data_IF_076192502604
#
_entry.id   IF_076192502604
#
_cell.length_a   1.000
_cell.length_b   1.000
_cell.length_c   1.000
_cell.angle_alpha   90.00
_cell.angle_beta   90.00
_cell.angle_gamma   90.00
#
_symmetry.space_group_name_H-M   'P 1'
#
loop_
_entity.id
_entity.type
_entity.pdbx_description
1 polymer ?
#
# COMPACT_ATOMS: atom_id res chain seq x y z
N UNK A 1 -7.61 5.00 3.54
CA UNK A 1 -8.87 4.01 3.32
C UNK A 1 -10.08 4.56 3.69
N UNK A 2 -10.15 6.13 4.14
CA UNK A 2 -11.23 6.70 4.69
C UNK A 2 -12.24 5.47 6.15
N UNK A 3 -10.83 5.28 6.82
CA UNK A 3 -11.83 4.72 7.72
C UNK A 3 -11.45 5.44 9.20
N UNK A 4 -12.91 5.89 10.11
CA UNK A 4 -12.66 6.68 11.01
C UNK A 4 -12.04 5.81 12.41
N UNK A 5 -11.03 6.69 12.66
CA UNK A 5 -10.38 6.22 13.98
C UNK A 5 -11.04 7.24 14.84
N UNK A 6 -11.48 6.86 16.07
CA UNK A 6 -12.10 7.01 17.34
C UNK A 6 -10.56 7.55 18.54
N UNK A 7 -9.52 6.21 18.65
CA UNK A 7 -8.72 6.83 19.48
C UNK A 7 -6.91 5.73 19.16
N UNK A 8 -6.08 6.66 19.50
CA UNK A 8 -4.77 6.16 18.83
C UNK A 8 -4.14 5.39 19.94
N UNK A 9 -3.24 5.15 20.01
CA UNK A 9 -2.55 3.88 21.37
C UNK A 9 -1.48 3.56 21.19
N UNK A 10 -0.46 4.46 21.77
CA UNK A 10 0.95 4.08 21.18
C UNK A 10 2.15 2.91 22.58
N UNK A 11 1.67 1.46 22.21
CA UNK A 11 2.59 0.65 23.13
C UNK A 11 3.88 1.44 24.02
N UNK A 12 4.19 2.02 23.08
CA UNK A 12 6.01 2.79 23.89
C UNK A 12 4.96 3.91 25.05
N UNK A 13 4.27 4.23 25.09
CA UNK A 13 3.21 5.29 26.43
C UNK A 13 2.54 4.05 27.25
N UNK A 14 2.88 2.85 27.31
CA UNK A 14 1.99 1.65 27.94
C UNK A 14 2.88 0.91 28.82
N UNK A 15 4.60 0.91 28.64
CA UNK A 15 5.06 0.16 29.12
C UNK A 15 5.45 0.01 30.93
N UNK A 16 4.53 1.40 31.65
CA UNK A 16 4.15 0.55 32.83
C UNK A 16 3.10 -0.20 33.06
N UNK A 17 1.62 -0.39 31.92
CA UNK A 17 1.06 -1.01 32.23
C UNK A 17 1.31 -2.36 32.30
N UNK A 18 2.50 -2.77 31.11
CA UNK A 18 3.22 -3.93 30.64
C UNK A 18 3.89 -4.28 31.96
N UNK A 19 4.93 -3.47 32.59
CA UNK A 19 5.33 -3.69 34.04
C UNK A 19 4.58 -4.37 35.13
N UNK A 20 3.40 -4.00 35.23
CA UNK A 20 2.67 -4.42 36.33
C UNK A 20 2.07 -5.48 35.73
N UNK A 21 1.43 -5.94 34.80
CA UNK A 21 1.32 -7.23 34.33
C UNK A 21 2.45 -8.46 34.19
N UNK A 22 3.61 -7.82 33.93
CA UNK A 22 4.73 -8.23 33.64
C UNK A 22 5.24 -8.92 35.46
N UNK A 23 4.93 -8.03 36.92
CA UNK A 23 4.57 -8.37 38.15
C UNK A 23 3.70 -9.21 38.80
N UNK A 24 2.72 -9.04 38.04
CA UNK A 24 1.24 -9.93 38.59
C UNK A 24 1.40 -11.68 37.50
N UNK A 25 1.87 -11.66 36.68
CA UNK A 25 2.17 -13.36 36.53
C UNK A 25 3.50 -14.13 36.53
N UNK A 26 4.77 -13.00 37.33
CA UNK A 26 5.79 -13.89 38.15
C UNK A 26 5.18 -14.25 39.26
N UNK A 27 3.95 -12.74 40.43
CA UNK A 27 3.70 -13.41 41.62
C UNK A 27 2.75 -14.77 41.06
N UNK A 28 2.23 -14.83 40.09
CA UNK A 28 1.23 -16.13 40.33
C UNK A 28 2.49 -17.12 39.93
N UNK A 29 3.39 -16.91 39.66
CA UNK A 29 4.50 -17.94 39.64
C UNK A 29 4.30 -18.56 38.14
N UNK A 30 3.67 -17.82 36.71
CA UNK A 30 3.82 -18.61 36.09
C UNK A 30 4.16 -17.79 34.74
N UNK A 31 5.29 -16.62 35.49
CA UNK A 31 6.73 -16.52 34.87
C UNK A 31 7.98 -16.49 35.33
N UNK A 32 9.46 -16.43 34.84
CA UNK A 32 10.69 -16.18 35.66
C UNK A 32 11.47 -15.49 34.45
N UNK A 33 12.40 -14.58 35.27
CA UNK A 33 13.55 -14.48 35.38
C UNK A 33 14.60 -15.23 34.31
N UNK A 34 15.08 -15.23 33.14
CA UNK A 34 15.96 -16.64 33.17
C UNK A 34 17.43 -15.32 32.62
N UNK A 35 18.49 -16.14 32.96
CA UNK A 35 19.97 -15.42 32.97
C UNK A 35 20.89 -16.51 32.59
N UNK A 36 20.29 -17.51 32.04
CA UNK A 36 21.14 -18.70 31.34
C UNK A 36 21.66 -18.00 30.15
N UNK A 37 22.66 -18.81 29.76
CA UNK A 37 23.13 -18.01 28.49
C UNK A 37 22.04 -18.49 27.20
N UNK A 38 22.32 -18.00 26.58
CA UNK A 38 21.27 -18.42 25.43
C UNK A 38 21.40 -19.46 24.55
N UNK A 39 22.81 -20.49 24.38
CA UNK A 39 23.00 -21.35 23.58
C UNK A 39 22.68 -22.67 24.53
N UNK A 40 23.18 -22.59 25.65
CA UNK A 40 22.73 -23.27 26.90
C UNK A 40 20.94 -23.30 27.16
N UNK A 41 20.63 -22.54 26.89
CA UNK A 41 18.51 -22.11 27.37
C UNK A 41 18.21 -22.66 25.82
N UNK A 42 19.08 -22.85 24.88
CA UNK A 42 17.93 -23.67 23.50
C UNK A 42 18.49 -24.59 23.56
N UNK A 43 19.46 -25.47 23.93
CA UNK A 43 19.77 -26.91 24.15
C UNK A 43 18.82 -27.61 24.67
N UNK A 44 18.52 -27.41 26.25
CA UNK A 44 17.29 -27.46 27.24
C UNK A 44 16.12 -27.39 26.48
N UNK A 45 15.58 -26.52 26.30
CA UNK A 45 14.32 -25.76 25.10
C UNK A 45 13.97 -27.08 24.03
N UNK A 46 15.18 -27.34 23.38
CA UNK A 46 14.97 -28.52 22.40
C UNK A 46 15.04 -30.00 22.63
N UNK A 47 15.38 -29.83 24.17
CA UNK A 47 15.52 -31.29 24.86
C UNK A 47 14.01 -31.11 25.69
N UNK A 48 13.39 -30.63 25.53
CA UNK A 48 12.01 -30.11 26.37
C UNK A 48 12.50 -30.49 27.76
N UNK A 49 13.44 -29.73 28.27
CA UNK A 49 13.50 -29.60 29.63
C UNK A 49 14.07 -28.12 30.31
N UNK A 50 13.47 -27.89 31.86
CA UNK A 50 13.53 -26.71 32.13
C UNK A 50 14.96 -26.03 32.19
N UNK A 51 15.29 -25.06 32.37
CA UNK A 51 16.52 -24.25 32.88
C UNK A 51 16.40 -24.02 34.55
N UNK A 52 17.62 -24.06 35.18
CA UNK A 52 17.44 -23.64 36.67
C UNK A 52 16.65 -22.42 37.19
N UNK A 53 16.74 -21.45 36.24
CA UNK A 53 15.75 -20.52 36.55
C UNK A 53 14.40 -20.66 36.81
N UNK A 54 14.02 -21.28 36.25
CA UNK A 54 12.10 -21.53 35.97
C UNK A 54 11.53 -22.13 37.09
N UNK A 55 12.55 -22.34 38.45
CA UNK A 55 11.69 -23.51 39.67
C UNK A 55 11.97 -22.54 40.90
N UNK A 56 12.92 -20.84 40.51
CA UNK A 56 12.94 -20.20 41.40
C UNK A 56 11.89 -19.59 42.00
N UNK A 57 11.85 -19.41 43.21
CA UNK A 57 10.68 -18.86 43.71
C UNK A 57 9.83 -17.77 43.42
N UNK A 58 8.53 -17.44 43.68
CA UNK A 58 7.90 -15.99 42.91
C UNK A 58 8.50 -14.93 43.43
N UNK A 59 8.38 -15.02 44.77
CA UNK A 59 9.32 -13.33 45.57
C UNK A 59 10.10 -13.54 44.98
N UNK A 60 11.35 -14.28 44.96
CA UNK A 60 13.04 -14.34 44.31
C UNK A 60 12.85 -13.90 42.79
N UNK A 61 11.96 -14.46 42.15
CA UNK A 61 11.56 -13.93 40.74
C UNK A 61 11.34 -12.35 40.19
N UNK A 62 10.30 -11.95 41.49
CA UNK A 62 10.04 -10.32 41.27
C UNK A 62 11.45 -9.46 41.58
N UNK A 63 12.24 -9.69 42.88
CA UNK A 63 13.46 -9.58 43.13
C UNK A 63 14.64 -9.47 41.78
N UNK A 64 14.22 -9.89 40.95
CA UNK A 64 15.26 -10.70 39.93
C UNK A 64 14.83 -9.92 38.55
N UNK A 65 13.09 -9.19 38.90
CA UNK A 65 12.48 -8.12 37.68
C UNK A 65 12.32 -7.19 38.21
N UNK A 66 12.80 -6.55 39.29
CA UNK A 66 13.20 -5.25 39.61
C UNK A 66 14.69 -4.95 39.56
N UNK A 67 15.81 -5.84 39.51
CA UNK A 67 17.45 -5.86 39.12
C UNK A 67 17.48 -5.51 37.36
N UNK A 68 16.08 -6.18 36.54
CA UNK A 68 16.06 -5.80 35.12
C UNK A 68 15.88 -4.42 34.94
N UNK A 69 14.39 -3.83 35.17
CA UNK A 69 14.19 -2.45 35.59
C UNK A 69 15.03 -1.35 35.97
N UNK A 70 16.03 -1.75 37.14
CA UNK A 70 16.91 -0.83 37.69
C UNK A 70 18.43 -1.12 36.41
N UNK A 71 18.19 -1.56 35.44
CA UNK A 71 19.15 -1.64 34.69
C UNK A 71 20.47 -2.32 34.95
N UNK A 72 20.45 -3.19 36.54
CA UNK A 72 21.47 -3.71 37.12
C UNK A 72 21.61 -5.10 36.48
N UNK A 73 20.50 -5.70 35.48
CA UNK A 73 20.53 -6.64 34.40
C UNK A 73 21.31 -6.04 32.92
N UNK A 74 22.91 -6.26 32.16
CA UNK A 74 22.81 -5.59 31.08
C UNK A 74 22.00 -6.43 29.61
N UNK A 75 22.15 -5.69 28.88
CA UNK A 75 21.48 -6.29 27.57
C UNK A 75 21.99 -7.84 27.07
N UNK A 76 21.42 -8.58 26.98
CA UNK A 76 21.71 -9.95 26.42
C UNK A 76 22.16 -10.67 28.28
N UNK A 77 22.05 -10.16 29.32
CA UNK A 77 22.23 -10.65 30.33
C UNK A 77 21.05 -11.56 30.96
N UNK A 78 19.47 -10.99 31.20
CA UNK A 78 18.40 -11.55 31.45
C UNK A 78 17.29 -10.88 30.88
N UNK A 79 16.08 -12.45 30.10
CA UNK A 79 15.00 -11.98 29.68
C UNK A 79 13.74 -12.23 30.78
N UNK A 80 12.97 -11.55 30.45
CA UNK A 80 11.35 -12.47 31.13
C UNK A 80 11.00 -13.58 29.91
N UNK A 81 10.25 -14.85 30.92
CA UNK A 81 9.76 -15.68 30.16
C UNK A 81 8.42 -15.84 30.61
N UNK A 82 7.74 -16.37 30.02
CA UNK A 82 6.71 -17.34 30.16
C UNK A 82 6.61 -18.28 30.29
N UNK A 83 6.12 -19.40 31.45
CA UNK A 83 6.02 -20.82 31.66
C UNK A 83 4.94 -21.39 31.00
N UNK A 84 5.14 -22.12 29.52
CA UNK A 84 4.20 -22.63 29.38
C UNK A 84 4.95 -24.43 29.17
N UNK A 85 3.89 -25.24 28.46
CA UNK A 85 4.56 -26.80 28.35
C UNK A 85 5.24 -27.19 27.31
N UNK A 86 6.62 -27.16 28.32
CA UNK A 86 7.75 -27.59 27.89
C UNK A 86 7.60 -29.01 26.63
N UNK A 87 6.90 -29.37 26.45
CA UNK A 87 6.43 -31.10 25.74
C UNK A 87 5.69 -29.85 24.44
N UNK A 88 5.05 -29.10 24.30
CA UNK A 88 4.88 -28.79 22.78
C UNK A 88 5.35 -28.75 21.81
N UNK A 89 4.79 -29.70 20.86
CA UNK A 89 5.44 -29.31 19.55
C UNK A 89 6.40 -28.66 18.84
N UNK A 90 5.74 -27.50 19.03
CA UNK A 90 6.57 -26.03 18.37
C UNK A 90 7.63 -25.87 19.01
N UNK A 91 8.54 -25.62 19.31
CA UNK A 91 9.86 -24.80 20.29
C UNK A 91 9.73 -23.37 20.49
N UNK A 92 9.21 -22.85 19.59
CA UNK A 92 8.84 -21.34 20.34
C UNK A 92 7.84 -20.98 20.65
N UNK A 93 7.12 -21.94 21.54
CA UNK A 93 5.92 -21.83 22.13
C UNK A 93 6.48 -22.16 24.03
N UNK A 94 7.09 -22.87 23.52
CA UNK A 94 7.80 -23.74 25.10
C UNK A 94 8.54 -22.35 25.74
N UNK A 95 8.61 -22.22 26.51
CA UNK A 95 8.77 -21.07 27.59
C UNK A 95 8.95 -19.12 27.04
N UNK A 96 8.45 -18.98 26.09
CA UNK A 96 8.77 -17.90 25.16
C UNK A 96 9.44 -16.70 25.75
N UNK A 97 9.86 -15.63 25.34
CA UNK A 97 10.56 -14.55 26.00
C UNK A 97 9.29 -13.60 25.82
N UNK A 98 8.72 -12.76 27.05
CA UNK A 98 7.80 -11.64 27.20
C UNK A 98 8.53 -10.22 27.20
N UNK A 99 9.88 -10.78 27.83
CA UNK A 99 10.61 -8.85 27.67
C UNK A 99 11.84 -8.79 27.69
N UNK A 100 13.09 -8.36 27.34
CA UNK A 100 14.22 -8.06 27.65
C UNK A 100 14.73 -7.11 28.02
N UNK A 101 16.16 -6.82 28.41
CA UNK A 101 16.78 -5.21 28.59
C UNK A 101 17.32 -4.88 27.76
N UNK A 102 16.96 -3.28 27.17
CA UNK A 102 18.12 -3.16 25.88
C UNK A 102 19.06 -2.05 26.61
N UNK A 103 19.71 -1.90 27.07
CA UNK A 103 20.70 -1.10 27.39
C UNK A 103 20.64 0.97 27.43
N UNK A 104 20.72 1.13 26.00
CA UNK A 104 20.25 2.36 25.07
C UNK A 104 18.99 2.42 24.26
N UNK A 105 18.53 2.30 24.79
CA UNK A 105 17.06 2.37 23.89
C UNK A 105 16.77 3.52 23.30
N UNK A 106 16.76 3.61 21.78
CA UNK A 106 16.58 4.96 20.90
C UNK A 106 15.62 4.70 20.57
N UNK A 107 14.34 5.46 21.22
CA UNK A 107 12.97 5.46 21.05
C UNK A 107 12.25 6.89 20.62
N UNK A 108 12.11 7.40 19.87
CA UNK A 108 11.23 8.47 19.27
C UNK A 108 10.18 9.51 20.52
N UNK A 109 9.61 8.16 21.64
CA UNK A 109 8.58 8.60 22.10
C UNK A 109 9.46 9.08 23.91
N UNK A 110 9.42 10.60 24.48
CA UNK A 110 9.60 10.54 25.28
C UNK A 110 9.03 10.04 26.65
N UNK A 111 8.18 9.51 26.18
CA UNK A 111 7.71 9.00 27.57
C UNK A 111 8.51 7.23 28.18
N UNK A 112 9.15 6.73 27.14
CA UNK A 112 10.37 5.87 27.15
C UNK A 112 11.42 6.07 27.35
N UNK A 113 12.01 7.51 27.58
CA UNK A 113 13.18 7.61 27.99
C UNK A 113 13.68 6.97 29.71
N UNK A 114 14.20 6.16 29.85
CA UNK A 114 15.03 5.74 31.09
C UNK A 114 14.36 4.26 31.01
N UNK A 115 13.80 3.74 30.43
CA UNK A 115 13.10 2.36 30.50
C UNK A 115 13.86 1.50 30.01
N UNK A 116 14.28 1.02 30.59
CA UNK A 116 15.45 -0.80 29.93
C UNK A 116 14.96 -1.78 29.35
N UNK A 117 13.66 -2.33 30.04
CA UNK A 117 12.91 -3.30 29.78
C UNK A 117 11.59 -2.97 29.08
N UNK A 118 11.66 -3.70 28.18
CA UNK A 118 10.74 -3.59 26.42
C UNK A 118 9.75 -4.92 26.10
N UNK A 119 8.99 -5.00 26.27
CA UNK A 119 8.06 -6.22 25.95
C UNK A 119 8.08 -6.74 24.36
N UNK A 120 8.20 -8.15 24.44
CA UNK A 120 7.90 -8.44 23.17
C UNK A 120 6.39 -8.24 22.65
N UNK A 121 6.25 -8.42 21.72
CA UNK A 121 5.42 -8.27 20.22
C UNK A 121 3.90 -9.07 21.25
N UNK A 122 4.11 -10.33 21.67
CA UNK A 122 3.24 -11.27 22.15
C UNK A 122 2.94 -10.95 23.15
N UNK A 123 3.60 -10.10 24.02
CA UNK A 123 3.36 -9.99 25.30
C UNK A 123 2.60 -8.38 25.60
N UNK A 124 2.69 -7.34 24.85
CA UNK A 124 2.36 -6.12 24.50
C UNK A 124 0.99 -6.33 24.02
N UNK A 125 0.60 -6.93 22.86
CA UNK A 125 -0.53 -7.02 22.53
C UNK A 125 -1.87 -7.66 22.71
N UNK A 126 -1.33 -8.94 23.60
CA UNK A 126 -1.83 -9.82 24.52
C UNK A 126 -2.36 -9.14 25.56
N UNK A 127 -2.01 -7.98 26.83
CA UNK A 127 -2.34 -7.12 27.34
C UNK A 127 -3.30 -5.78 26.78
N UNK A 128 -2.42 -4.91 25.75
CA UNK A 128 -3.70 -4.39 25.11
C UNK A 128 -4.83 -4.58 24.44
N UNK A 129 -4.85 -5.83 23.75
CA UNK A 129 -6.25 -6.41 23.13
C UNK A 129 -6.97 -6.76 24.04
N UNK A 130 -6.60 -7.04 25.67
CA UNK A 130 -7.26 -7.12 27.00
C UNK A 130 -7.79 -5.56 27.82
N UNK A 131 -6.81 -5.02 27.79
CA UNK A 131 -7.20 -3.85 28.92
C UNK A 131 -8.03 -2.51 27.09
N UNK A 132 -7.76 -2.87 26.03
CA UNK A 132 -8.79 -2.11 25.28
C UNK A 132 -10.02 -2.80 24.83
N UNK A 133 -10.97 -4.06 25.08
CA UNK A 133 -11.51 -4.45 25.08
C UNK A 133 -11.78 -5.20 23.63
N UNK A 134 -10.77 -5.60 23.10
CA UNK A 134 -10.68 -6.04 21.66
C UNK A 134 -11.67 -7.58 21.46
N UNK A 135 -12.78 -7.58 20.82
CA UNK A 135 -13.27 -8.55 20.25
C UNK A 135 -13.06 -9.24 19.14
N UNK A 136 -12.50 -8.87 18.53
CA UNK A 136 -12.08 -9.41 17.26
C UNK A 136 -10.80 -9.55 16.89
N UNK A 137 -9.81 -10.44 16.60
CA UNK A 137 -8.79 -10.05 16.02
C UNK A 137 -7.94 -10.37 14.88
N UNK A 138 -7.86 -9.78 13.54
CA UNK A 138 -7.23 -10.17 12.24
C UNK A 138 -5.89 -9.99 12.24
N UNK A 139 -5.37 -11.20 11.66
CA UNK A 139 -4.08 -11.02 11.45
C UNK A 139 -3.20 -11.96 10.18
N UNK A 140 -2.37 -12.04 9.94
CA UNK A 140 -1.41 -12.87 8.71
C UNK A 140 -1.19 -13.73 9.59
N UNK A 141 -1.22 -14.63 8.46
CA UNK A 141 -1.51 -16.31 9.02
C UNK A 141 -0.01 -16.68 9.38
N UNK A 142 1.13 -15.85 9.05
CA UNK A 142 2.53 -15.81 9.86
C UNK A 142 2.20 -15.31 11.29
N UNK A 143 1.31 -14.84 12.20
CA UNK A 143 1.13 -14.58 13.14
C UNK A 143 0.36 -15.72 14.17
N UNK A 144 -0.24 -16.99 13.23
CA UNK A 144 -0.92 -17.98 14.02
C UNK A 144 -0.21 -18.78 15.73
N UNK A 145 1.16 -19.19 15.16
CA UNK A 145 1.84 -19.27 16.82
C UNK A 145 1.56 -18.22 17.51
N UNK A 146 1.71 -16.83 17.69
CA UNK A 146 1.39 -15.76 18.44
C UNK A 146 0.35 -15.95 19.34
N UNK A 147 -0.75 -16.80 18.52
CA UNK A 147 -2.26 -16.68 19.16
C UNK A 147 -2.02 -17.74 20.34
N UNK A 148 -1.19 -18.97 20.01
CA UNK A 148 -0.93 -20.01 21.04
C UNK A 148 -0.46 -19.45 22.05
N UNK A 149 0.59 -18.58 21.96
CA UNK A 149 1.56 -17.78 23.06
C UNK A 149 0.66 -17.15 23.83
N UNK A 150 -0.25 -16.59 23.10
CA UNK A 150 -1.31 -15.82 24.26
C UNK A 150 -2.30 -15.96 25.15
N UNK A 151 -2.57 -17.22 24.28
CA UNK A 151 -3.88 -17.97 25.06
C UNK A 151 -3.35 -18.48 26.66
N UNK A 152 -1.73 -18.69 26.72
CA UNK A 152 -1.35 -18.78 28.08
C UNK A 152 -1.23 -18.20 29.15
N UNK A 153 -1.07 -16.67 28.14
CA UNK A 153 -1.28 -15.50 28.86
C UNK A 153 -2.88 -15.37 29.71
N UNK A 154 -3.70 -15.08 28.54
CA UNK A 154 -4.87 -15.44 28.83
C UNK A 154 -5.69 -16.31 30.14
N UNK A 155 -4.97 -17.37 29.85
CA UNK A 155 -5.69 -18.75 30.91
C UNK A 155 -5.19 -18.30 32.23
N UNK A 156 -3.89 -18.08 32.20
CA UNK A 156 -3.03 -17.38 33.42
C UNK A 156 -3.67 -16.55 34.50
N UNK A 157 -4.38 -15.00 33.70
CA UNK A 157 -5.14 -14.49 33.77
C UNK A 157 -6.92 -14.56 34.03
N UNK A 158 -7.26 -15.71 33.62
CA UNK A 158 -8.37 -16.16 33.61
C UNK A 158 -9.39 -15.09 32.54
N UNK A 159 -8.74 -14.38 31.15
CA UNK A 159 -9.56 -13.98 30.72
C UNK A 159 -9.77 -14.69 29.89
N UNK A 160 -11.25 -14.28 28.87
CA UNK A 160 -11.22 -14.63 27.54
C UNK A 160 -10.80 -14.39 26.40
N UNK A 161 -9.66 -15.14 25.37
CA UNK A 161 -9.09 -14.95 24.26
C UNK A 161 -10.14 -14.23 23.63
N UNK A 162 -9.99 -13.11 22.41
CA UNK A 162 -11.08 -12.48 21.54
C UNK A 162 -10.93 -13.85 20.14
N UNK A 163 -11.99 -13.55 19.53
CA UNK A 163 -12.00 -14.31 18.59
C UNK A 163 -10.83 -13.85 17.84
N UNK A 164 -10.35 -14.85 17.00
CA UNK A 164 -9.11 -14.71 16.03
C UNK A 164 -9.05 -15.27 14.65
N UNK A 165 -9.09 -14.44 13.53
CA UNK A 165 -8.98 -14.86 12.11
C UNK A 165 -7.36 -14.67 11.59
N UNK A 166 -6.94 -15.69 10.46
CA UNK A 166 -5.87 -15.41 10.50
C UNK A 166 -6.12 -15.09 8.95
N UNK A 167 -5.44 -14.90 8.01
CA UNK A 167 -5.74 -14.39 6.71
C UNK A 167 -4.00 -14.61 6.11
N UNK A 168 -4.64 -15.32 4.62
CA UNK A 168 -3.05 -15.21 3.80
C UNK A 168 -2.61 -14.05 3.66
N UNK A 169 -1.61 -13.68 3.00
CA UNK A 169 -0.80 -12.51 1.99
C UNK A 169 -1.51 -12.27 0.88
N UNK A 170 -2.37 -10.73 0.79
CA UNK A 170 -2.25 -10.49 -0.40
C UNK A 170 -1.54 -9.67 -1.13
N UNK A 171 -1.74 -10.18 -2.33
CA UNK A 171 -0.85 -9.73 -3.49
C UNK A 171 -1.77 -9.13 -4.49
N UNK A 172 -1.27 -7.73 -4.79
CA UNK A 172 -1.53 -7.11 -6.65
C UNK A 172 -0.36 -7.49 -7.05
N UNK A 173 -1.59 -8.27 -8.22
CA UNK A 173 -0.61 -8.61 -9.78
C UNK A 173 0.80 -7.52 -10.20
N UNK A 174 1.28 -7.63 -10.70
CA UNK A 174 2.38 -6.96 -11.51
C UNK A 174 2.76 -5.77 -10.49
N UNK A 175 2.79 -5.86 -9.28
CA UNK A 175 3.37 -4.64 -8.07
C UNK A 175 4.33 -5.57 -7.49
N UNK A 176 5.43 -4.16 -7.09
CA UNK A 176 5.81 -4.35 -5.28
C UNK A 176 5.25 -3.79 -4.58
N UNK A 177 4.90 -5.16 -3.15
CA UNK A 177 4.42 -4.55 -2.08
C UNK A 177 5.55 -5.03 -0.92
N UNK A 178 6.89 -5.38 -1.20
CA UNK A 178 7.75 -6.08 0.06
C UNK A 178 8.31 -4.62 0.78
N UNK A 179 7.73 -4.78 1.61
CA UNK A 179 8.44 -2.85 2.19
C UNK A 179 10.04 -2.87 2.34
N UNK A 180 10.71 -3.52 2.67
CA UNK A 180 12.01 -4.15 2.81
C UNK A 180 13.15 -3.63 1.53
N UNK A 181 12.22 -4.56 0.16
CA UNK A 181 12.43 -4.12 -1.26
C UNK A 181 12.44 -2.32 -1.80
N UNK A 182 10.69 -2.08 -1.32
CA UNK A 182 10.39 -0.86 -1.42
C UNK A 182 11.88 0.56 -0.67
N UNK A 183 12.09 -0.06 0.32
CA UNK A 183 13.04 0.80 1.39
C UNK A 183 14.16 0.54 0.44
N UNK A 184 14.84 -0.32 0.15
CA UNK A 184 16.36 -0.50 -0.53
C UNK A 184 16.20 0.20 -1.76
N UNK A 185 14.90 0.02 -2.91
CA UNK A 185 15.09 0.46 -3.79
C UNK A 185 14.92 2.19 -3.94
N UNK A 186 14.52 3.30 -2.31
CA UNK A 186 14.19 3.99 -2.27
C UNK A 186 15.84 4.28 -2.12
N UNK A 187 16.46 3.81 -0.95
CA UNK A 187 18.10 4.14 -0.42
C UNK A 187 18.83 3.99 -2.08
N UNK A 188 18.68 2.82 -3.04
CA UNK A 188 19.30 3.09 -4.05
C UNK A 188 18.99 4.31 -5.50
N UNK A 189 18.01 4.95 -5.09
CA UNK A 189 17.41 5.75 -6.25
C UNK A 189 16.93 5.33 -7.01
N UNK A 190 16.24 4.12 -6.77
CA UNK A 190 15.10 3.55 -8.26
C UNK A 190 13.90 3.72 -7.91
N UNK A 191 13.21 4.28 -7.22
CA UNK A 191 11.87 4.97 -6.70
C UNK A 191 12.43 6.01 -5.90
N UNK A 192 11.55 7.37 -6.45
CA UNK A 192 11.43 8.46 -5.41
C UNK A 192 10.87 8.41 -4.26
N UNK A 193 10.30 7.51 -4.30
CA UNK A 193 9.09 7.69 -2.80
C UNK A 193 8.21 5.94 -2.92
N UNK A 194 7.71 6.40 -1.39
CA UNK A 194 6.41 5.14 -1.48
C UNK A 194 5.57 5.39 -2.41
N UNK A 195 5.42 6.45 -2.74
CA UNK A 195 4.44 6.51 -3.80
C UNK A 195 4.82 6.46 -5.71
N UNK A 196 5.62 6.06 -5.62
CA UNK A 196 6.05 5.78 -7.28
C UNK A 196 5.05 4.47 -8.04
N UNK A 197 4.89 5.20 -9.16
CA UNK A 197 4.04 4.28 -10.01
C UNK A 197 3.69 2.62 -10.11
N UNK A 198 5.06 2.43 -10.15
CA UNK A 198 5.93 1.22 -9.83
C UNK A 198 5.32 0.27 -8.57
N UNK A 199 4.82 0.83 -7.33
CA UNK A 199 4.61 0.32 -6.44
C UNK A 199 3.09 -0.03 -6.54
N UNK A 200 2.85 -0.94 -5.66
CA UNK A 200 1.49 -1.43 -5.18
C UNK A 200 0.77 -0.66 -3.64
N UNK A 201 1.56 0.10 -3.29
CA UNK A 201 1.85 0.98 -2.33
C UNK A 201 0.57 1.69 -2.50
N UNK A 202 -0.65 1.40 -0.95
CA UNK A 202 -2.23 2.57 -1.23
C UNK A 202 -1.58 4.12 -1.44
N UNK A 203 -0.32 4.60 -1.56
CA UNK A 203 0.00 5.87 -1.89
C UNK A 203 0.18 6.21 -3.29
N UNK A 204 1.00 5.11 -3.83
CA UNK A 204 1.34 5.15 -5.16
C UNK A 204 -0.59 4.55 -5.68
N UNK A 205 -1.18 3.73 -5.27
CA UNK A 205 -2.60 3.92 -5.94
C UNK A 205 -3.60 4.81 -5.80
N UNK A 206 -2.96 5.55 -4.59
CA UNK A 206 -3.97 7.01 -4.44
C UNK A 206 -3.46 8.09 -5.33
N UNK A 207 -2.13 7.90 -5.86
CA UNK A 207 -1.86 9.03 -6.68
C UNK A 207 -1.79 8.53 -8.34
N UNK A 208 -2.34 7.42 -8.28
CA UNK A 208 -2.61 7.49 -9.45
C UNK A 208 -4.23 7.14 -9.98
N UNK A 209 -5.04 7.67 -8.53
CA UNK A 209 -6.26 7.99 -9.02
C UNK A 209 -7.16 6.74 -8.23
N UNK A 210 -6.46 5.49 -7.83
CA UNK A 210 -7.46 4.54 -7.47
C UNK A 210 -8.24 5.38 -5.95
N UNK A 211 -9.48 4.52 -5.99
CA UNK A 211 -10.75 5.11 -4.93
C UNK A 211 -10.53 4.24 -3.77
N UNK A 212 -10.65 4.66 -2.85
CA UNK A 212 -10.41 3.83 -1.14
C UNK A 212 -11.38 2.88 -1.24
N UNK A 213 -12.84 3.42 -1.91
CA UNK A 213 -13.82 2.43 -1.60
C UNK A 213 -13.53 1.21 -2.77
N UNK A 214 -12.94 1.40 -4.11
CA UNK A 214 -12.39 0.27 -4.88
C UNK A 214 -11.46 -0.39 -4.51
N UNK A 215 -10.65 -0.09 -3.55
CA UNK A 215 -9.76 -1.27 -2.70
C UNK A 215 -10.54 -1.79 -1.82
N UNK A 216 -11.12 -1.19 -1.30
CA UNK A 216 -11.83 -1.85 0.25
C UNK A 216 -13.03 -3.21 -0.38
N UNK A 217 -13.56 -2.77 -1.50
CA UNK A 217 -14.17 -3.82 -2.51
C UNK A 217 -13.85 -4.45 -2.43
N UNK A 218 -12.33 -4.70 -3.33
CA UNK A 218 -11.53 -5.83 -4.10
C UNK A 218 -11.15 -6.54 -2.70
N UNK A 219 -10.77 -5.66 -1.54
CA UNK A 219 -10.52 -6.74 -0.31
C UNK A 219 -11.30 -7.65 0.13
N UNK A 220 -12.67 -7.16 0.37
CA UNK A 220 -13.93 -7.57 0.82
C UNK A 220 -14.00 -8.93 -0.62
N UNK A 221 -14.14 -8.84 -1.76
CA UNK A 221 -14.27 -9.77 -2.31
C UNK A 221 -13.42 -10.83 -2.75
N UNK A 222 -11.93 -10.83 -1.77
CA UNK A 222 -11.20 -11.40 -1.40
C UNK A 222 -11.55 -12.71 -0.14
N UNK A 223 -12.14 -11.75 0.81
CA UNK A 223 -12.66 -12.67 1.94
C UNK A 223 -11.70 -13.10 3.09
N UNK A 224 -11.70 -13.50 4.31
CA UNK A 224 -10.86 -13.89 5.18
C UNK A 224 -10.63 -15.35 4.54
N UNK A 225 -9.46 -15.27 3.93
CA UNK A 225 -8.80 -16.58 3.88
C UNK A 225 -7.24 -16.97 4.11
N UNK A 226 -6.98 -18.01 5.12
CA UNK A 226 -5.60 -18.81 5.16
C UNK A 226 -4.66 -18.75 4.43
N UNK A 227 -5.04 -18.94 3.13
CA UNK A 227 -4.14 -19.24 1.83
C UNK A 227 -3.71 -17.60 1.09
N UNK A 228 -2.54 -18.17 0.49
CA UNK A 228 -2.61 -16.00 0.04
C UNK A 228 -3.23 -15.87 -1.34
N UNK A 229 -3.82 -14.75 -1.35
CA UNK A 229 -4.75 -14.63 -2.60
C UNK A 229 -3.90 -13.24 -3.42
N UNK A 230 -3.92 -13.50 -5.05
CA UNK A 230 -3.98 -12.12 -5.40
C UNK A 230 -5.05 -11.56 -6.20
N UNK A 231 -5.38 -10.06 -5.91
CA UNK A 231 -6.21 -9.48 -6.66
C UNK A 231 -5.69 -9.06 -7.92
N UNK A 232 -6.28 -10.12 -9.19
CA UNK A 232 -6.26 -9.27 -10.38
C UNK A 232 -6.63 -7.81 -10.75
N UNK A 233 -5.55 -7.41 -11.56
CA UNK A 233 -5.17 -6.11 -11.68
C UNK A 233 -6.33 -5.38 -12.36
N UNK A 234 -7.27 -6.58 -13.26
CA UNK A 234 -8.18 -6.04 -14.06
C UNK A 234 -9.56 -5.76 -13.40
N UNK A 235 -9.65 -6.66 -12.35
CA UNK A 235 -10.65 -6.62 -11.10
C UNK A 235 -11.05 -5.26 -10.49
N UNK A 236 -9.61 -5.11 -10.53
CA UNK A 236 -9.61 -3.53 -9.33
C UNK A 236 -9.66 -2.83 -10.54
N UNK A 237 -9.09 -2.27 -11.59
CA UNK A 237 -9.50 -1.68 -12.39
C UNK A 237 -11.36 -0.94 -13.09
N UNK A 238 -11.93 -2.58 -12.70
CA UNK A 238 -13.21 -2.33 -13.03
C UNK A 238 -14.01 -1.93 -11.74
N UNK A 239 -13.58 -2.26 -10.98
CA UNK A 239 -14.02 -1.36 -9.37
C UNK A 239 -13.76 0.08 -9.47
N UNK A 240 -12.36 0.29 -10.03
CA UNK A 240 -12.03 1.40 -9.58
C UNK A 240 -13.36 2.66 -10.50
N UNK A 241 -13.64 1.89 -11.93
CA UNK A 241 -14.28 2.44 -12.94
C UNK A 241 -15.43 2.90 -12.54
N UNK A 242 -16.24 1.74 -11.79
CA UNK A 242 -17.68 1.81 -10.61
C UNK A 242 -17.51 2.94 -9.97
N UNK A 243 -16.37 3.14 -9.18
CA UNK A 243 -16.42 4.22 -8.32
C UNK A 243 -16.26 5.39 -8.80
N UNK A 244 -15.34 5.55 -9.86
CA UNK A 244 -15.27 6.87 -10.45
C UNK A 244 -16.79 7.60 -11.05
N UNK A 245 -17.57 6.51 -11.53
CA UNK A 245 -18.51 7.04 -12.18
C UNK A 245 -18.27 7.96 -13.61
N UNK A 246 -18.85 9.22 -14.23
CA UNK A 246 -19.07 10.01 -14.58
C UNK A 246 -18.12 11.23 -14.38
N UNK A 247 -16.92 10.65 -15.33
CA UNK A 247 -15.57 11.85 -15.40
C UNK A 247 -15.60 13.05 -16.37
N UNK A 248 -15.06 14.09 -16.59
CA UNK A 248 -14.68 14.79 -17.46
C UNK A 248 -14.00 13.84 -18.41
N UNK A 249 -14.41 13.76 -19.80
CA UNK A 249 -13.79 13.59 -21.08
C UNK A 249 -12.84 14.64 -21.34
N UNK A 250 -11.64 14.74 -21.56
CA UNK A 250 -10.40 15.54 -22.20
C UNK A 250 -10.21 14.78 -23.37
N UNK A 251 -10.12 15.61 -24.74
CA UNK A 251 -9.20 15.20 -25.85
C UNK A 251 -8.28 14.57 -25.62
N UNK A 252 -7.30 13.81 -26.13
CA UNK A 252 -6.28 13.43 -25.99
C UNK A 252 -5.47 12.91 -27.25
N UNK A 253 -4.17 13.42 -27.80
CA UNK A 253 -3.69 13.26 -28.84
C UNK A 253 -2.19 12.58 -28.50
N UNK A 254 -1.70 11.49 -28.60
CA UNK A 254 -0.22 10.59 -28.19
C UNK A 254 0.10 10.86 -29.59
N UNK A 255 0.41 11.09 -30.47
CA UNK A 255 0.85 11.06 -31.41
C UNK A 255 0.45 12.55 -32.48
N UNK A 256 0.94 13.73 -32.16
CA UNK A 256 0.35 14.82 -32.54
C UNK A 256 0.19 14.57 -34.41
N UNK A 257 0.20 15.58 -35.31
CA UNK A 257 0.21 15.50 -36.86
C UNK A 257 -0.33 17.15 -36.83
N UNK A 258 -0.17 18.49 -37.29
CA UNK A 258 -0.92 18.91 -37.89
C UNK A 258 -2.18 18.93 -39.21
N UNK A 259 -3.08 19.02 -38.92
CA UNK A 259 -4.04 18.95 -40.41
C UNK A 259 -4.25 20.01 -40.47
N UNK A 260 -4.68 20.98 -41.82
CA UNK A 260 -4.95 22.01 -42.76
C UNK A 260 -6.14 21.34 -43.81
N UNK A 261 -7.21 21.84 -43.55
CA UNK A 261 -8.20 21.88 -44.69
C UNK A 261 -9.00 22.73 -44.87
N UNK A 262 -8.83 22.68 -46.33
CA UNK A 262 -9.60 23.55 -47.27
C UNK A 262 -10.94 23.35 -47.21
N UNK A 263 -11.34 24.43 -46.54
CA UNK A 263 -12.94 24.63 -46.51
C UNK A 263 -13.92 26.02 -47.06
N UNK A 264 -13.81 25.54 -48.70
CA UNK A 264 -14.05 26.49 -49.53
C UNK A 264 -15.56 27.24 -49.44
N UNK A 265 -16.28 27.95 -49.08
CA UNK A 265 -15.62 29.50 -49.65
C UNK A 265 -14.75 29.91 -48.27
N UNK A 266 -14.96 28.99 -47.01
CA UNK A 266 -14.74 29.51 -45.80
C UNK A 266 -13.44 29.87 -44.95
N UNK A 267 -12.59 29.65 -45.58
CA UNK A 267 -10.71 29.48 -45.70
C UNK A 267 -9.91 28.38 -45.35
N UNK A 268 -8.98 27.89 -44.69
CA UNK A 268 -8.65 26.64 -44.36
C UNK A 268 -8.92 26.93 -42.73
N UNK A 269 -9.02 25.43 -42.16
CA UNK A 269 -9.23 25.48 -40.62
C UNK A 269 -7.99 24.43 -40.35
N UNK A 270 -7.66 24.71 -39.08
CA UNK A 270 -6.17 24.12 -38.91
C UNK A 270 -6.94 23.18 -37.73
N UNK A 271 -6.86 21.75 -37.46
CA UNK A 271 -6.64 21.13 -36.44
C UNK A 271 -5.33 19.95 -35.85
N UNK A 272 -5.02 19.65 -34.80
CA UNK A 272 -3.97 18.65 -34.16
C UNK A 272 -4.64 17.25 -34.40
N UNK A 273 -4.65 16.42 -34.94
CA UNK A 273 -4.82 15.04 -34.78
C UNK A 273 -3.91 13.88 -34.63
N UNK A 274 -4.23 12.38 -34.82
CA UNK A 274 -3.43 11.47 -34.27
C UNK A 274 -2.60 11.31 -35.60
N UNK A 275 -1.60 11.23 -35.67
CA UNK A 275 -1.04 10.62 -36.67
C UNK A 275 -1.08 9.39 -37.01
N UNK A 276 -1.18 8.21 -35.89
CA UNK A 276 -0.82 6.87 -36.43
C UNK A 276 -2.45 6.45 -36.50
N UNK A 277 -3.52 6.96 -36.28
CA UNK A 277 -4.47 6.87 -37.51
C UNK A 277 -4.73 7.73 -38.80
N UNK A 278 -3.94 8.55 -39.25
CA UNK A 278 -3.68 8.99 -40.65
C UNK A 278 -2.52 8.10 -41.28
N UNK A 279 -1.49 8.02 -40.53
CA UNK A 279 -0.39 7.35 -41.49
C UNK A 279 -1.40 5.79 -42.46
N UNK A 280 -2.14 5.40 -41.89
CA UNK A 280 -2.53 3.93 -42.37
C UNK A 280 -3.50 4.48 -43.88
N UNK A 281 -3.75 5.53 -43.80
CA UNK A 281 -4.80 6.09 -44.97
C UNK A 281 -3.74 6.57 -45.70
N UNK A 282 -4.47 6.48 -47.21
CA UNK A 282 -3.38 7.12 -48.61
C UNK A 282 -3.93 8.35 -49.04
N UNK A 283 -3.01 9.12 -49.77
CA UNK A 283 -3.56 10.44 -50.59
C UNK A 283 -4.64 10.00 -51.39
N UNK A 284 -6.00 10.87 -51.28
CA UNK A 284 -6.94 10.53 -51.89
C UNK A 284 -8.22 9.67 -50.74
N UNK A 285 -7.61 8.72 -49.83
CA UNK A 285 -8.65 8.27 -48.75
C UNK A 285 -9.46 9.59 -48.23
N UNK A 286 -10.91 9.46 -47.52
CA UNK A 286 -11.32 10.15 -46.85
C UNK A 286 -12.05 9.63 -45.67
N UNK A 287 -11.82 10.17 -44.42
CA UNK A 287 -11.93 10.42 -43.53
C UNK A 287 -13.00 11.01 -42.74
N UNK A 288 -13.23 10.85 -41.95
CA UNK A 288 -14.16 12.23 -40.76
C UNK A 288 -13.72 12.59 -39.16
N UNK A 289 -13.42 13.85 -39.73
CA UNK A 289 -13.52 14.38 -38.15
C UNK A 289 -14.45 14.23 -37.34
N UNK A 290 -14.55 13.53 -36.19
CA UNK A 290 -15.04 13.60 -35.03
C UNK A 290 -16.10 14.83 -35.04
N UNK A 291 -17.71 14.40 -35.07
CA UNK A 291 -18.84 15.11 -35.02
C UNK A 291 -18.56 16.59 -35.73
N UNK A 292 -17.70 16.57 -36.75
CA UNK A 292 -17.59 17.28 -37.52
C UNK A 292 -18.18 16.86 -39.08
N UNK A 293 -17.20 17.24 -39.88
CA UNK A 293 -17.12 16.69 -41.51
C UNK A 293 -16.12 15.61 -42.26
N UNK A 294 -16.20 15.46 -43.05
CA UNK A 294 -15.52 14.46 -44.17
C UNK A 294 -14.74 15.41 -44.38
N UNK A 295 -13.12 14.61 -44.65
CA UNK A 295 -11.91 15.16 -45.62
C UNK A 295 -11.36 14.47 -45.95
N UNK A 296 -11.41 14.91 -47.95
CA UNK A 296 -10.16 14.14 -48.51
C UNK A 296 -8.94 14.67 -48.27
N UNK A 297 -7.50 13.39 -47.99
CA UNK A 297 -6.75 13.53 -47.95
C UNK A 297 -6.27 13.84 -49.63
N UNK A 298 -6.05 15.44 -49.58
CA UNK A 298 -4.76 15.81 -50.36
C UNK A 298 -2.97 15.81 -50.87
N UNK A 299 -2.71 16.06 -49.29
CA UNK A 299 -1.07 16.14 -49.42
C UNK A 299 -0.49 15.49 -47.95
N UNK A 300 0.34 14.50 -47.65
CA UNK A 300 1.11 14.63 -46.72
C UNK A 300 2.30 14.95 -46.69
N UNK A 301 3.14 15.61 -45.78
CA UNK A 301 4.15 15.77 -45.65
C UNK A 301 4.67 15.42 -44.09
N UNK A 302 5.65 15.18 -43.57
CA UNK A 302 6.10 14.63 -42.35
C UNK A 302 5.21 15.69 -41.22
N UNK A 303 5.27 16.70 -41.10
CA UNK A 303 4.57 17.32 -40.16
C UNK A 303 3.18 18.15 -40.09
N UNK A 304 2.74 17.23 -41.48
CA UNK A 304 1.82 18.34 -41.77
C UNK A 304 0.87 17.40 -42.96
N UNK A 305 -0.31 17.22 -42.47
CA UNK A 305 -1.76 16.57 -43.49
C UNK A 305 -1.92 17.82 -43.88
N UNK A 306 -2.59 17.70 -45.62
CA UNK A 306 -3.43 18.79 -46.41
C UNK A 306 -4.90 17.81 -46.48
N UNK A 307 -5.86 18.37 -46.50
CA UNK A 307 -7.16 18.16 -46.70
C UNK A 307 -8.00 18.78 -47.19
N UNK A 308 -8.74 18.47 -47.71
CA UNK A 308 -9.47 19.26 -48.48
C UNK A 308 -11.50 18.63 -47.85
N UNK A 309 -12.31 19.82 -47.57
CA UNK A 309 -13.49 19.59 -47.13
C UNK A 309 -14.48 18.79 -47.91
N UNK A 310 -15.35 17.72 -48.19
CA UNK A 310 -16.50 16.87 -49.20
C UNK A 310 -16.89 16.20 -48.60
N UNK A 311 -17.49 17.38 -47.30
CA UNK A 311 -19.52 16.82 -47.08
C UNK A 311 -19.23 16.95 -45.54
N UNK A 312 -20.97 16.82 -45.21
CA UNK A 312 -21.32 16.44 -44.06
C UNK A 312 -21.86 15.50 -43.62
N UNK A 313 -22.09 14.19 -44.50
CA UNK A 313 -22.93 13.30 -44.38
C UNK A 313 -22.23 11.77 -43.65
N UNK A 314 -22.56 11.70 -42.69
CA UNK A 314 -22.14 10.53 -42.27
C UNK A 314 -22.21 9.14 -43.03
N UNK A 315 -20.52 8.70 -43.83
CA UNK A 315 -20.49 7.67 -44.65
C UNK A 315 -19.99 6.16 -43.83
N UNK A 316 -19.91 6.59 -42.81
CA UNK A 316 -19.18 5.08 -42.29
C UNK A 316 -17.77 5.19 -42.35
N UNK A 317 -16.96 6.28 -42.86
CA UNK A 317 -15.37 6.16 -42.31
C UNK A 317 -14.99 6.22 -41.57
N UNK A 318 -13.32 5.73 -41.64
CA UNK A 318 -12.77 5.94 -40.08
C UNK A 318 -12.86 7.56 -39.42
N UNK A 319 -13.03 7.40 -38.11
CA UNK A 319 -13.89 8.82 -37.91
C UNK A 319 -11.85 9.08 -36.88
N UNK A 320 -11.61 10.29 -37.16
CA UNK A 320 -10.71 10.60 -36.15
C UNK A 320 -11.09 11.67 -34.95
N UNK A 321 -10.32 11.52 -33.79
CA UNK A 321 -10.53 12.59 -33.01
C UNK A 321 -9.30 13.82 -33.15
N UNK A 322 -10.17 14.93 -33.07
CA UNK A 322 -8.95 16.16 -33.24
C UNK A 322 -9.24 17.24 -32.05
N UNK A 323 -8.26 18.00 -32.13
CA UNK A 323 -7.95 19.67 -31.14
C UNK A 323 -8.35 20.69 -32.19
N UNK A 324 -8.88 21.50 -31.82
CA UNK A 324 -8.62 23.18 -31.92
C UNK A 324 -7.39 23.91 -31.27
N UNK A 325 -7.37 23.44 -30.13
CA UNK A 325 -6.70 24.15 -29.17
C UNK A 325 -6.14 23.09 -27.79
N UNK A 326 -4.74 22.97 -27.84
CA UNK A 326 -3.99 22.12 -26.87
C UNK A 326 -3.30 23.06 -26.23
N UNK A 327 -2.60 21.74 -25.13
CA UNK A 327 -1.59 22.05 -24.21
C UNK A 327 -0.49 20.31 -24.31
N UNK A 328 0.77 20.97 -23.61
CA UNK A 328 1.34 19.67 -23.89
C UNK A 328 1.17 18.98 -22.68
N UNK A 329 0.97 17.63 -22.55
CA UNK A 329 0.86 16.82 -21.16
C UNK A 329 2.33 16.21 -21.57
N UNK A 330 2.29 15.54 -20.00
CA UNK A 330 3.32 14.77 -19.20
C UNK A 330 2.29 13.44 -18.85
N UNK A 331 2.22 12.28 -19.14
CA UNK A 331 1.86 11.05 -18.71
C UNK A 331 2.51 9.92 -18.34
N UNK A 332 2.48 9.61 -16.52
CA UNK A 332 3.27 9.24 -15.85
C UNK A 332 2.80 7.70 -16.01
N UNK A 333 2.93 6.52 -16.61
CA UNK A 333 2.78 5.72 -17.17
C UNK A 333 3.39 4.67 -15.48
N UNK A 334 2.55 3.37 -15.14
CA UNK A 334 2.60 2.41 -14.48
C UNK A 334 3.87 1.74 -14.12
N UNK A 335 4.48 1.64 -15.34
CA UNK A 335 6.05 0.99 -15.38
C UNK A 335 6.58 2.45 -15.08
N UNK A 336 6.32 3.50 -14.73
CA UNK A 336 7.48 4.70 -14.76
C UNK A 336 7.87 5.45 -15.85
N UNK A 337 7.37 4.92 -17.13
CA UNK A 337 7.49 5.29 -18.38
C UNK A 337 6.91 6.96 -18.18
N UNK A 338 7.75 7.50 -19.40
CA UNK A 338 6.90 9.43 -18.98
C UNK A 338 6.25 9.06 -21.00
N UNK A 339 4.82 9.40 -21.40
CA UNK A 339 4.54 9.78 -22.65
C UNK A 339 4.25 11.05 -22.82
N UNK A 340 4.80 11.97 -23.58
CA UNK A 340 4.56 13.33 -23.94
C UNK A 340 3.19 13.14 -25.08
N UNK A 341 2.05 14.43 -25.38
CA UNK A 341 0.95 14.16 -25.70
C UNK A 341 0.40 15.87 -25.64
N UNK A 342 -0.30 15.45 -26.20
CA UNK A 342 -1.40 16.95 -26.66
C UNK A 342 -2.78 16.96 -25.96
N UNK A 343 -3.51 17.33 -25.42
CA UNK A 343 -4.58 17.48 -24.62
C UNK A 343 -5.29 18.94 -24.66
N UNK A 344 -7.07 18.89 -24.63
CA UNK A 344 -7.65 19.82 -24.76
C UNK A 344 -7.24 20.75 -23.80
N UNK A 345 -7.30 22.14 -23.86
CA UNK A 345 -6.96 23.24 -23.46
C UNK A 345 -7.81 23.52 -21.74
N UNK A 346 -9.21 22.30 -22.32
CA UNK A 346 -10.39 22.30 -20.64
C UNK A 346 -9.60 21.78 -19.75
N UNK A 347 -8.55 20.87 -20.21
CA UNK A 347 -7.93 20.31 -18.94
C UNK A 347 -7.19 21.65 -18.13
N UNK A 348 -6.51 22.47 -18.30
CA UNK A 348 -6.75 23.68 -17.58
C UNK A 348 -7.28 24.03 -16.21
N UNK A 349 -8.93 23.78 -17.05
CA UNK A 349 -10.04 24.03 -15.68
C UNK A 349 -9.95 23.16 -13.95
N UNK A 350 -9.03 21.93 -14.11
CA UNK A 350 -9.54 21.08 -13.22
C UNK A 350 -8.37 21.16 -12.82
N UNK A 351 -8.42 20.70 -11.45
CA UNK A 351 -7.40 20.70 -10.20
C UNK A 351 -6.75 19.68 -9.82
N UNK A 352 -5.54 20.02 -9.49
CA UNK A 352 -4.49 19.06 -9.04
C UNK A 352 -5.33 17.92 -8.23
N UNK A 353 -5.29 16.86 -8.48
CA UNK A 353 -6.08 15.82 -7.80
C UNK A 353 -6.90 15.17 -8.15
N UNK A 354 -7.91 15.81 -9.01
CA UNK A 354 -8.87 15.34 -10.06
C UNK A 354 -8.91 14.26 -11.14
N UNK A 355 -9.69 13.71 -11.23
CA UNK A 355 -9.30 12.17 -11.92
C UNK A 355 -10.05 12.41 -13.27
N UNK A 356 -9.81 12.68 -14.16
CA UNK A 356 -10.62 12.31 -15.95
C UNK A 356 -10.17 11.19 -16.69
N UNK A 357 -10.74 11.09 -18.01
CA UNK A 357 -10.48 10.11 -18.54
C UNK A 357 -10.13 11.03 -19.93
N UNK A 358 -8.69 10.66 -20.17
CA UNK A 358 -8.21 10.63 -21.87
C UNK A 358 -8.85 10.02 -22.66
N UNK A 359 -9.36 10.80 -24.13
CA UNK A 359 -10.50 10.31 -25.04
C UNK A 359 -9.50 8.70 -25.78
N UNK A 360 -10.29 7.70 -25.23
CA UNK A 360 -9.83 6.29 -25.85
C UNK A 360 -8.33 5.65 -25.43
N UNK A 361 -8.40 6.80 -24.23
CA UNK A 361 -6.81 5.92 -23.49
C UNK A 361 -7.31 5.70 -22.13
N UNK A 362 -7.89 6.32 -21.75
CA UNK A 362 -7.94 6.02 -19.65
C UNK A 362 -7.80 6.64 -18.71
N UNK A 363 -8.43 6.25 -17.53
CA UNK A 363 -8.52 7.16 -16.55
C UNK A 363 -6.65 7.38 -15.91
N UNK A 364 -7.27 8.67 -15.32
CA UNK A 364 -5.78 9.88 -15.04
C UNK A 364 -6.16 10.53 -13.99
N UNK A 365 -4.80 10.57 -13.13
CA UNK A 365 -5.39 12.10 -11.95
C UNK A 365 -4.28 13.12 -12.35
N UNK A 366 -4.61 14.12 -12.25
CA UNK A 366 -4.07 15.25 -12.15
C UNK A 366 -3.12 15.13 -11.43
N UNK A 367 -1.26 15.25 -11.65
CA UNK A 367 -0.46 15.24 -10.38
C UNK A 367 -0.37 16.73 -10.00
N UNK A 368 0.08 17.68 -11.33
CA UNK A 368 0.55 19.10 -11.20
C UNK A 368 -0.21 19.70 -12.64
N UNK A 369 -0.39 20.76 -12.27
CA UNK A 369 -1.24 21.63 -13.17
C UNK A 369 0.27 23.03 -13.53
N UNK A 370 0.57 23.31 -14.69
CA UNK A 370 1.63 24.35 -14.81
C UNK A 370 1.00 25.23 -16.09
N UNK A 371 1.66 26.56 -16.28
CA UNK A 371 1.00 27.67 -16.99
C UNK A 371 0.68 26.46 -18.47
N UNK A 372 1.93 25.80 -18.80
CA UNK A 372 1.41 25.50 -20.27
C UNK A 372 1.57 23.73 -20.31
N UNK A 373 1.51 22.97 -19.25
CA UNK A 373 1.97 21.85 -18.89
C UNK A 373 1.40 21.04 -17.63
N UNK A 374 0.69 20.43 -18.17
CA UNK A 374 -0.08 19.01 -17.00
C UNK A 374 0.44 18.27 -17.25
N UNK A 375 0.80 17.05 -16.04
CA UNK A 375 1.44 16.30 -15.42
C UNK A 375 0.45 15.11 -14.98
N UNK A 376 -0.14 14.18 -15.93
CA UNK A 376 -0.66 13.14 -15.24
C UNK A 376 -0.11 12.08 -14.78
N UNK A 377 -1.29 11.02 -13.99
CA UNK A 377 -0.60 9.34 -13.48
C UNK A 377 -1.48 9.03 -14.13
N UNK A 378 -1.30 8.04 -15.21
CA UNK A 378 -2.25 6.94 -15.82
C UNK A 378 -2.76 5.85 -14.72
N UNK A 379 -3.80 5.89 -14.41
CA UNK A 379 -4.71 4.71 -13.51
C UNK A 379 -4.75 3.17 -14.17
N UNK A 380 -5.53 3.44 -14.90
CA UNK A 380 -6.30 2.32 -16.07
C UNK A 380 -6.80 2.84 -17.11
N UNK A 381 -7.36 1.97 -17.88
CA UNK A 381 -8.47 1.76 -18.99
C UNK A 381 -9.50 1.50 -18.91
#
# INVERSE_FOLDING_TARGET
LGCEISETYFASDRLDIYYKYMKEVLKKGHAYVCDCDVEKWRKLIKAKKACKCRDISPKEQLQRFEKMLSNEFKEGQAVLRIKTDLNHNDPSIRDWWAAKVVDNPVHPNPKSKGKHVWPSYNFASAIDDHELGVTLILRGQEHAQNQTKQEFLYDYFKWTYPHSFHFGRIKLADTVLSTSKIKEGIEKGEYKGWDNPRLGTIKALRRRGFQASALRKAILDVGVKSSGVSIDAKRLHDLNKEELGDVKRIGFIAEPVRLSVDYAPDGTEQFVVDSATLKKLKVGSVFRLREKYNVKITKKDPLEIFGQFVGTTNTGKEVVGWLSDSIDIELVMPDGKKMAGLASKELLEEKEGSIIQLDKFGFCRIDSVQENRVVLWFAHK
#
